data_IF_542123588137
#
_entry.id   IF_542123588137
#
_cell.length_a   1.000
_cell.length_b   1.000
_cell.length_c   1.000
_cell.angle_alpha   90.00
_cell.angle_beta   90.00
_cell.angle_gamma   90.00
#
_symmetry.space_group_name_H-M   'P 1'
#
loop_
_entity.id
_entity.type
_entity.pdbx_description
1 polymer ?
#
# COMPACT_ATOMS: atom_id res chain seq x y z
N UNK A 1 53.43 48.75 -20.81
CA UNK A 1 53.38 50.46 -21.71
C UNK A 1 51.58 49.98 -22.89
N UNK A 2 51.10 50.85 -22.29
CA UNK A 2 49.68 51.46 -23.52
C UNK A 2 48.70 50.89 -23.30
N UNK A 3 47.95 51.02 -22.29
CA UNK A 3 46.85 52.28 -22.54
C UNK A 3 45.70 51.58 -22.93
N UNK A 4 44.32 52.17 -22.03
CA UNK A 4 43.07 51.67 -22.22
C UNK A 4 42.54 52.61 -23.03
N UNK A 5 41.43 51.94 -23.40
CA UNK A 5 40.09 52.98 -23.84
C UNK A 5 38.48 51.78 -23.49
N UNK A 6 38.12 52.84 -22.57
CA UNK A 6 36.57 52.67 -22.21
C UNK A 6 35.66 52.75 -23.37
N UNK A 7 34.64 52.43 -23.53
CA UNK A 7 33.39 52.68 -24.31
C UNK A 7 32.32 52.12 -23.58
N UNK A 8 32.16 52.95 -23.06
CA UNK A 8 30.14 53.05 -22.37
C UNK A 8 29.58 53.14 -22.78
N UNK A 9 28.33 52.86 -23.49
CA UNK A 9 27.29 52.73 -24.23
C UNK A 9 25.73 52.42 -23.04
N UNK A 10 24.99 53.39 -23.57
CA UNK A 10 23.83 53.38 -22.40
C UNK A 10 22.54 52.20 -22.70
N UNK A 11 22.15 52.02 -21.86
CA UNK A 11 20.92 50.88 -21.74
C UNK A 11 19.46 51.61 -22.70
N UNK A 12 19.59 50.76 -23.56
CA UNK A 12 18.00 50.95 -24.25
C UNK A 12 17.02 50.03 -23.59
N UNK A 13 16.41 50.68 -22.95
CA UNK A 13 14.96 49.53 -21.81
C UNK A 13 14.17 49.43 -23.72
N UNK A 14 13.69 48.25 -23.68
CA UNK A 14 13.16 47.76 -24.69
C UNK A 14 11.93 46.69 -23.63
N UNK A 15 11.03 47.72 -23.07
CA UNK A 15 9.70 47.34 -22.30
C UNK A 15 8.93 46.02 -23.45
N UNK A 16 9.53 44.76 -23.53
CA UNK A 16 9.11 43.73 -24.00
C UNK A 16 7.65 43.36 -22.68
N UNK A 17 6.27 43.03 -23.14
CA UNK A 17 5.76 42.10 -22.59
C UNK A 17 5.81 40.96 -22.65
N UNK A 18 6.52 40.12 -21.93
CA UNK A 18 6.68 38.83 -21.90
C UNK A 18 5.36 38.27 -20.95
N UNK A 19 4.70 37.76 -22.41
CA UNK A 19 3.46 36.99 -21.85
C UNK A 19 3.53 35.84 -21.75
N UNK A 20 3.78 35.33 -20.24
CA UNK A 20 3.82 33.85 -19.94
C UNK A 20 2.74 33.26 -20.30
N UNK A 21 3.23 31.96 -21.65
CA UNK A 21 2.21 31.07 -21.89
C UNK A 21 1.89 30.65 -20.64
N UNK A 22 0.50 30.81 -20.26
CA UNK A 22 -0.21 29.93 -19.27
C UNK A 22 -0.25 28.57 -20.34
N UNK A 23 1.14 27.60 -19.67
CA UNK A 23 0.93 26.07 -19.90
C UNK A 23 -0.77 26.00 -19.31
N UNK A 24 -1.69 25.66 -20.08
CA UNK A 24 -2.58 24.61 -19.88
C UNK A 24 -1.83 23.61 -19.90
N UNK A 25 -1.40 22.90 -18.63
CA UNK A 25 -1.16 21.40 -18.36
C UNK A 25 -2.64 20.59 -19.48
N UNK A 26 -1.74 20.05 -20.37
CA UNK A 26 -2.30 19.42 -20.77
C UNK A 26 -2.90 18.05 -20.22
N UNK A 27 -4.59 18.35 -20.11
CA UNK A 27 -5.22 16.86 -19.63
C UNK A 27 -4.40 15.75 -19.27
N UNK A 28 -3.97 15.05 -18.42
CA UNK A 28 -2.94 14.30 -18.29
C UNK A 28 -4.03 12.92 -18.46
N UNK A 29 -3.68 12.24 -19.53
CA UNK A 29 -4.39 10.97 -20.07
C UNK A 29 -4.30 9.87 -19.01
N UNK A 30 -5.26 9.34 -18.13
CA UNK A 30 -4.91 8.13 -17.50
C UNK A 30 -5.08 6.74 -18.32
N UNK A 31 -4.82 6.73 -19.00
CA UNK A 31 -5.63 5.83 -19.80
C UNK A 31 -7.18 4.65 -19.47
N UNK A 32 -7.78 5.53 -19.27
CA UNK A 32 -9.40 5.67 -19.10
C UNK A 32 -10.40 5.28 -20.02
N UNK A 33 -9.62 5.59 -21.20
CA UNK A 33 -10.15 5.62 -22.61
C UNK A 33 -9.66 4.24 -23.31
N UNK A 34 -8.55 3.62 -22.74
CA UNK A 34 -7.92 2.16 -23.22
C UNK A 34 -8.49 1.44 -22.64
N UNK A 35 -9.40 0.37 -23.68
CA UNK A 35 -9.76 -1.14 -23.25
C UNK A 35 -9.15 -1.88 -22.61
N UNK A 36 -8.77 -2.64 -21.37
CA UNK A 36 -7.76 -3.27 -20.95
C UNK A 36 -7.86 -4.82 -20.97
N UNK A 37 -7.10 -5.82 -21.45
CA UNK A 37 -6.37 -5.42 -21.97
C UNK A 37 -5.64 -5.41 -23.28
N UNK A 38 -6.55 -5.07 -24.33
CA UNK A 38 -6.71 -5.16 -25.57
C UNK A 38 -6.11 -3.30 -26.22
N UNK A 39 -5.02 -3.97 -27.36
CA UNK A 39 -4.42 -2.80 -27.92
C UNK A 39 -3.44 -2.26 -27.26
N UNK A 40 -3.02 -2.60 -26.07
CA UNK A 40 -1.99 -2.04 -26.02
C UNK A 40 -0.64 -2.90 -26.27
N UNK A 41 0.78 -2.12 -26.13
CA UNK A 41 1.85 -3.12 -26.71
C UNK A 41 2.14 -3.65 -25.47
N UNK A 42 3.19 -4.90 -25.10
CA UNK A 42 3.35 -6.11 -24.36
C UNK A 42 4.32 -4.82 -23.13
N UNK A 43 3.84 -4.99 -22.11
CA UNK A 43 3.96 -4.31 -21.13
C UNK A 43 5.62 -5.11 -21.18
N UNK A 44 6.78 -3.96 -20.79
CA UNK A 44 8.19 -4.36 -20.12
C UNK A 44 8.64 -3.65 -18.85
N UNK A 45 9.77 -4.01 -18.51
CA UNK A 45 10.39 -3.26 -17.48
C UNK A 45 10.73 -1.73 -17.60
N UNK A 46 10.58 -1.18 -19.03
CA UNK A 46 10.34 0.38 -19.34
C UNK A 46 9.22 1.10 -19.48
N UNK A 47 8.08 -0.08 -19.81
CA UNK A 47 6.92 0.76 -20.25
C UNK A 47 5.42 0.91 -19.14
N UNK A 48 6.23 -0.14 -18.08
CA UNK A 48 4.82 -0.54 -16.98
C UNK A 48 4.18 0.59 -16.79
N UNK A 49 5.29 2.06 -16.29
CA UNK A 49 4.48 3.16 -15.85
C UNK A 49 4.06 4.16 -17.06
N UNK A 50 3.51 4.31 -17.94
CA UNK A 50 3.36 4.55 -18.85
C UNK A 50 1.94 5.24 -18.70
N UNK A 51 2.21 6.72 -18.52
CA UNK A 51 0.80 7.79 -18.37
C UNK A 51 -0.59 7.05 -18.31
N UNK A 52 -0.57 6.81 -20.29
CA UNK A 52 -1.84 6.72 -20.64
C UNK A 52 -2.60 5.57 -20.47
N UNK A 53 -1.85 4.52 -19.72
CA UNK A 53 -1.91 2.85 -19.21
C UNK A 53 -2.13 2.71 -17.76
N UNK A 54 -2.20 3.91 -16.94
CA UNK A 54 -2.17 3.63 -15.50
C UNK A 54 -3.16 3.49 -15.12
N UNK A 55 -4.38 3.47 -15.42
CA UNK A 55 -5.46 3.45 -15.14
C UNK A 55 -5.94 1.82 -15.17
N UNK A 56 -5.54 1.35 -16.11
CA UNK A 56 -5.94 0.30 -16.89
C UNK A 56 -4.74 -0.56 -15.95
N UNK A 57 -3.47 0.02 -16.05
CA UNK A 57 -2.11 -1.13 -15.67
C UNK A 57 -2.52 -1.33 -14.04
N UNK A 58 -3.34 -0.60 -13.33
CA UNK A 58 -3.21 -0.40 -11.76
C UNK A 58 -4.78 -0.41 -10.95
N UNK A 59 -5.62 -0.56 -12.14
CA UNK A 59 -6.97 -0.38 -11.83
C UNK A 59 -7.84 -1.47 -12.70
N UNK A 60 -7.51 -2.80 -11.91
CA UNK A 60 -8.27 -3.91 -13.21
C UNK A 60 -7.98 -4.42 -14.47
N UNK A 61 -6.31 -4.41 -14.41
CA UNK A 61 -5.87 -5.68 -14.91
C UNK A 61 -4.41 -5.99 -15.03
N UNK A 62 -3.85 -5.62 -14.37
CA UNK A 62 -2.53 -5.90 -13.78
C UNK A 62 -2.47 -7.22 -13.37
N UNK A 63 -3.03 -7.78 -12.72
CA UNK A 63 -2.64 -9.26 -12.74
C UNK A 63 -2.90 -9.97 -14.14
N UNK A 64 -3.49 -9.45 -15.09
CA UNK A 64 -3.53 -9.88 -16.37
C UNK A 64 -2.04 -10.04 -17.10
N UNK A 65 -1.23 -9.20 -16.76
CA UNK A 65 0.06 -8.81 -17.30
C UNK A 65 0.93 -9.67 -16.92
N UNK A 66 0.39 -10.47 -15.72
CA UNK A 66 2.40 -10.74 -14.71
C UNK A 66 1.37 -11.90 -14.42
N UNK A 67 3.01 -13.05 -13.85
CA UNK A 67 1.96 -14.25 -13.11
C UNK A 67 1.62 -13.74 -11.64
N UNK A 68 0.53 -14.63 -11.37
CA UNK A 68 0.00 -13.93 -9.91
C UNK A 68 -0.82 -15.65 -9.34
N UNK A 69 -0.49 -15.73 -8.17
CA UNK A 69 -1.40 -16.79 -7.62
C UNK A 69 -2.93 -16.03 -7.39
N UNK A 70 -4.24 -17.10 -7.32
CA UNK A 70 -5.54 -16.34 -6.75
C UNK A 70 -6.03 -17.04 -5.82
N UNK A 71 -6.31 -15.60 -5.15
CA UNK A 71 -7.54 -16.70 -4.12
C UNK A 71 -8.76 -16.58 -4.20
N UNK A 72 -9.56 -17.62 -4.46
CA UNK A 72 -11.06 -17.62 -4.67
C UNK A 72 -11.90 -16.80 -3.25
N UNK A 73 -12.78 -16.26 -3.66
CA UNK A 73 -14.41 -16.18 -2.59
C UNK A 73 -14.70 -17.53 -1.83
N UNK A 74 -15.27 -17.02 -0.98
CA UNK A 74 -15.60 -18.19 -0.42
C UNK A 74 -17.58 -18.39 -0.58
N UNK A 75 -17.81 -19.37 -0.54
CA UNK A 75 -19.10 -19.76 -0.51
C UNK A 75 -20.40 -18.75 -0.21
N UNK A 76 -20.04 -18.16 0.69
CA UNK A 76 -20.65 -17.53 1.57
C UNK A 76 -19.97 -15.84 1.50
N UNK A 77 -20.74 -15.18 1.01
CA UNK A 77 -20.19 -13.65 1.32
C UNK A 77 -20.84 -12.77 2.55
N UNK A 78 -20.04 -12.30 2.95
CA UNK A 78 -20.69 -11.45 3.74
C UNK A 78 -21.07 -10.01 3.81
N UNK A 79 -22.33 -9.53 3.27
CA UNK A 79 -22.63 -8.34 2.60
C UNK A 79 -21.88 -6.96 3.49
N UNK A 80 -21.68 -6.15 3.23
CA UNK A 80 -21.45 -5.26 3.62
C UNK A 80 -22.93 -4.12 3.52
N UNK A 81 -23.41 -3.45 4.73
CA UNK A 81 -24.93 -3.10 4.20
C UNK A 81 -24.27 -1.70 3.31
N UNK A 82 -25.14 -1.61 2.51
CA UNK A 82 -25.37 0.07 1.71
C UNK A 82 -26.31 0.88 1.73
N UNK A 83 -25.61 1.86 2.54
CA UNK A 83 -26.47 3.20 2.73
C UNK A 83 -25.96 4.86 2.55
N UNK A 84 -26.05 4.51 1.23
CA UNK A 84 -25.27 5.61 0.52
C UNK A 84 -25.86 7.03 0.35
N UNK A 85 -25.05 7.42 0.79
CA UNK A 85 -25.23 9.47 0.95
C UNK A 85 -25.00 9.36 -0.24
N UNK A 86 -25.79 11.27 -0.67
CA UNK A 86 -25.22 11.69 -1.76
C UNK A 86 -24.13 12.44 -1.59
N UNK A 87 -23.15 12.15 -2.44
CA UNK A 87 -21.86 12.13 -2.06
C UNK A 87 -21.95 14.13 -2.45
N UNK A 88 -22.89 14.64 -3.56
CA UNK A 88 -22.33 16.09 -3.72
C UNK A 88 -22.84 16.74 -2.65
N UNK A 89 -23.67 16.21 -1.14
CA UNK A 89 -24.39 16.72 -0.04
C UNK A 89 -23.11 16.51 0.83
N UNK A 90 -22.28 15.55 0.79
CA UNK A 90 -21.65 15.26 1.88
C UNK A 90 -19.87 16.34 1.67
N UNK A 91 -20.17 16.95 2.89
CA UNK A 91 -19.30 18.64 2.94
C UNK A 91 -18.06 18.47 4.11
N UNK A 92 -17.30 18.66 3.77
CA UNK A 92 -16.03 18.52 4.31
C UNK A 92 -14.95 19.82 4.17
N UNK A 93 -14.00 20.00 5.14
CA UNK A 93 -13.54 21.29 5.32
C UNK A 93 -11.68 20.47 4.96
N UNK A 94 -11.68 20.66 3.46
CA UNK A 94 -10.56 20.03 2.83
C UNK A 94 -9.68 21.38 2.51
N UNK A 95 -8.55 21.34 2.10
CA UNK A 95 -7.07 22.65 2.02
C UNK A 95 -7.88 22.68 1.07
N UNK A 96 -8.22 22.40 -0.38
CA UNK A 96 -8.80 22.96 -1.73
C UNK A 96 -10.12 22.22 -2.01
N UNK A 97 -10.74 21.20 -1.86
CA UNK A 97 -11.76 20.89 -1.95
C UNK A 97 -12.91 20.88 -0.62
N UNK A 98 -14.37 20.47 -0.94
CA UNK A 98 -15.58 20.98 0.12
C UNK A 98 -16.07 19.82 -0.22
N UNK A 99 -16.57 19.21 -1.09
CA UNK A 99 -17.41 17.93 -1.33
C UNK A 99 -16.61 17.17 -1.85
N UNK A 100 -16.98 15.24 -2.08
CA UNK A 100 -16.25 14.50 -2.55
C UNK A 100 -16.75 14.52 -3.93
N UNK A 101 -17.38 15.11 -4.55
CA UNK A 101 -17.79 15.76 -6.11
C UNK A 101 -16.34 16.04 -6.57
N UNK A 102 -15.92 17.27 -5.45
CA UNK A 102 -14.59 18.27 -5.68
C UNK A 102 -13.87 17.60 -5.68
N UNK A 103 -13.49 16.96 -4.89
CA UNK A 103 -12.28 15.70 -4.56
C UNK A 103 -11.89 14.94 -5.75
N UNK A 104 -12.82 14.10 -6.25
CA UNK A 104 -12.60 12.86 -7.61
C UNK A 104 -12.73 13.95 -8.09
N UNK A 105 -13.12 15.06 -9.02
CA UNK A 105 -13.18 16.02 -9.99
C UNK A 105 -11.50 16.77 -10.07
N UNK A 106 -11.26 16.26 -9.07
CA UNK A 106 -9.33 17.44 -8.84
C UNK A 106 -8.41 16.26 -9.27
N UNK A 107 -9.07 15.60 -8.15
CA UNK A 107 -8.00 14.06 -8.03
C UNK A 107 -7.96 13.10 -8.78
N UNK A 108 -6.61 12.59 -9.17
CA UNK A 108 -6.86 11.21 -10.46
C UNK A 108 -7.29 9.88 -9.71
N UNK A 109 -8.34 10.22 -8.61
CA UNK A 109 -8.69 9.08 -8.13
C UNK A 109 -9.48 7.67 -8.66
N UNK A 110 -9.40 6.64 -8.92
CA UNK A 110 -9.56 5.29 -9.17
C UNK A 110 -10.90 5.06 -9.28
N UNK A 111 -10.89 4.87 -7.45
CA UNK A 111 -11.90 4.33 -6.26
C UNK A 111 -11.84 5.14 -5.10
N UNK A 112 -13.25 5.41 -4.64
CA UNK A 112 -13.67 6.20 -3.35
C UNK A 112 -13.92 5.13 -2.52
N UNK A 113 -14.26 4.62 -1.41
CA UNK A 113 -15.01 3.96 -0.68
C UNK A 113 -15.05 4.49 0.99
N UNK A 114 -15.87 5.30 1.14
CA UNK A 114 -16.31 4.76 3.05
C UNK A 114 -17.43 4.13 3.44
N UNK A 115 -16.71 3.61 4.41
CA UNK A 115 -17.54 2.79 5.26
C UNK A 115 -17.59 2.86 7.24
N UNK A 116 -18.23 3.00 7.67
CA UNK A 116 -18.51 3.48 8.93
C UNK A 116 -19.57 2.02 10.10
N UNK A 117 -18.85 1.14 10.71
CA UNK A 117 -19.62 0.11 11.22
C UNK A 117 -20.39 -0.50 10.50
N UNK A 118 -19.48 -1.36 9.37
CA UNK A 118 -20.25 -2.12 8.55
C UNK A 118 -21.05 -1.67 7.41
N UNK A 119 -21.61 0.01 7.32
CA UNK A 119 -22.28 0.38 6.36
C UNK A 119 -21.31 1.02 5.60
N UNK A 120 -21.30 0.87 4.19
CA UNK A 120 -21.11 1.36 2.80
C UNK A 120 -21.62 2.41 2.94
N UNK A 121 -21.02 3.86 3.19
CA UNK A 121 -21.59 5.24 2.80
C UNK A 121 -21.71 6.21 1.74
N UNK A 122 -20.32 5.90 0.44
CA UNK A 122 -19.83 6.35 -0.40
C UNK A 122 -19.42 5.02 -0.98
N UNK A 123 -19.25 4.98 -2.18
CA UNK A 123 -18.94 4.09 -2.70
C UNK A 123 -18.71 4.57 -4.49
N UNK A 124 -18.15 5.30 -4.79
CA UNK A 124 -17.44 5.89 -6.55
C UNK A 124 -16.57 5.10 -7.24
N UNK A 125 -16.67 5.10 -8.03
CA UNK A 125 -15.85 4.72 -8.89
C UNK A 125 -15.71 5.25 -10.37
N UNK A 126 -14.30 5.61 -10.75
CA UNK A 126 -14.40 6.99 -11.97
C UNK A 126 -13.27 6.44 -12.80
N UNK A 127 -13.10 6.96 -13.95
CA UNK A 127 -12.59 6.49 -14.77
C UNK A 127 -13.09 5.13 -15.41
N UNK A 128 -13.55 5.05 -16.07
CA UNK A 128 -15.05 3.86 -16.31
C UNK A 128 -14.48 2.25 -15.52
N UNK A 129 -14.26 2.43 -13.93
CA UNK A 129 -14.04 1.21 -13.32
C UNK A 129 -15.19 1.04 -12.75
N UNK A 130 -14.86 -0.78 -12.81
CA UNK A 130 -16.46 -0.80 -12.47
C UNK A 130 -16.26 -1.98 -10.92
N UNK A 131 -17.15 -2.09 -10.21
CA UNK A 131 -17.17 -3.17 -8.80
C UNK A 131 -16.40 -4.49 -9.05
N UNK A 132 -16.54 -4.69 -10.32
CA UNK A 132 -15.64 -6.43 -10.10
C UNK A 132 -13.84 -6.22 -10.83
N UNK A 133 -13.53 -4.96 -11.05
CA UNK A 133 -12.24 -4.54 -11.20
C UNK A 133 -11.74 -5.18 -10.06
N UNK A 134 -10.28 -5.15 -10.13
CA UNK A 134 -9.65 -5.47 -9.00
C UNK A 134 -8.27 -3.93 -9.00
N UNK A 135 -7.71 -3.61 -7.52
CA UNK A 135 -7.33 -2.44 -7.47
C UNK A 135 -6.01 -2.84 -6.34
N UNK A 136 -4.94 -2.55 -7.35
CA UNK A 136 -3.09 -2.96 -7.00
C UNK A 136 -3.02 -1.97 -6.20
N UNK A 137 -2.64 -2.81 -5.10
CA UNK A 137 -1.74 -2.78 -3.36
C UNK A 137 -1.21 -1.35 -3.45
N UNK A 138 -0.04 -1.60 -4.66
CA UNK A 138 1.19 -1.61 -3.89
C UNK A 138 1.42 -1.93 -2.21
N UNK A 139 2.35 -0.88 -1.71
CA UNK A 139 2.68 -0.91 -0.60
C UNK A 139 1.63 -1.64 0.83
N UNK A 140 0.53 -1.22 0.55
CA UNK A 140 -0.71 -2.20 1.48
C UNK A 140 -0.55 -3.70 1.62
N UNK A 141 -0.09 -4.54 0.45
CA UNK A 141 0.11 -5.66 0.59
C UNK A 141 0.97 -5.65 1.81
N UNK A 142 1.87 -5.03 2.51
CA UNK A 142 2.32 -5.14 3.57
C UNK A 142 1.66 -5.78 4.97
N UNK A 143 0.58 -4.64 5.21
CA UNK A 143 -0.24 -4.79 5.87
C UNK A 143 -1.04 -5.89 5.70
N UNK A 144 -1.64 -6.53 4.66
CA UNK A 144 -2.07 -7.76 4.56
C UNK A 144 -0.92 -9.26 4.92
N UNK A 145 0.12 -9.15 4.45
CA UNK A 145 1.50 -10.21 5.29
C UNK A 145 1.35 -9.67 6.72
N UNK A 146 0.70 -8.80 7.56
CA UNK A 146 0.76 -8.27 8.98
C UNK A 146 -0.35 -9.54 9.05
N UNK A 147 -1.88 -9.29 8.90
CA UNK A 147 -2.86 -9.91 8.95
C UNK A 147 -2.52 -11.68 8.80
N UNK A 148 -1.65 -11.95 7.88
CA UNK A 148 -0.97 -13.29 7.80
C UNK A 148 -0.09 -13.85 8.85
N UNK A 149 0.79 -12.91 9.11
CA UNK A 149 1.59 -13.28 10.26
C UNK A 149 1.02 -13.35 11.81
N UNK A 150 -0.01 -12.40 12.19
CA UNK A 150 -0.89 -12.90 13.18
C UNK A 150 -2.12 -13.93 13.11
N UNK A 151 -2.35 -14.55 11.81
CA UNK A 151 -3.26 -15.41 11.82
C UNK A 151 -2.10 -16.74 11.89
N UNK A 152 -0.79 -16.93 11.42
CA UNK A 152 0.58 -18.00 11.41
C UNK A 152 0.87 -18.31 13.17
N UNK A 153 0.49 -16.78 14.00
CA UNK A 153 0.76 -17.02 14.91
C UNK A 153 -0.50 -17.44 16.39
N UNK A 154 -1.09 -17.10 15.82
CA UNK A 154 -2.84 -17.88 16.85
C UNK A 154 -2.88 -19.43 16.26
N UNK A 155 -1.95 -19.80 14.93
CA UNK A 155 -2.69 -21.56 14.68
C UNK A 155 -1.53 -21.80 15.36
N UNK A 156 -0.16 -21.32 15.82
CA UNK A 156 1.04 -21.86 16.57
C UNK A 156 2.03 -22.36 15.25
N UNK A 157 1.69 -22.24 13.55
CA UNK A 157 2.73 -22.11 13.25
C UNK A 157 3.96 -21.33 13.27
N UNK A 158 3.84 -19.97 13.49
CA UNK A 158 5.01 -19.31 14.45
C UNK A 158 5.00 -19.03 15.69
N UNK A 159 6.05 -19.41 16.45
CA UNK A 159 5.72 -19.27 17.56
C UNK A 159 5.78 -17.80 18.13
N UNK A 160 7.12 -17.32 18.03
CA UNK A 160 6.86 -16.09 18.35
C UNK A 160 7.56 -15.26 17.14
N UNK A 161 7.12 -13.85 17.17
CA UNK A 161 7.60 -12.59 16.54
C UNK A 161 8.95 -11.84 16.99
N UNK A 162 9.46 -13.02 17.66
CA UNK A 162 10.77 -12.46 18.59
C UNK A 162 11.90 -13.46 17.90
N UNK A 163 11.41 -14.72 17.49
CA UNK A 163 12.09 -15.76 16.78
C UNK A 163 12.91 -15.55 15.14
N UNK A 164 14.13 -16.09 15.33
CA UNK A 164 14.79 -15.49 13.98
C UNK A 164 14.04 -16.52 12.41
N UNK A 165 14.15 -15.64 11.68
CA UNK A 165 13.61 -16.38 10.34
C UNK A 165 14.75 -17.72 9.65
N UNK A 166 15.45 -17.88 10.31
CA UNK A 166 16.02 -18.92 10.00
C UNK A 166 16.07 -20.46 10.74
N UNK A 167 15.42 -19.74 12.08
CA UNK A 167 14.07 -21.21 12.65
C UNK A 167 13.25 -21.55 11.85
N UNK A 168 12.66 -20.76 11.14
CA UNK A 168 11.94 -21.23 9.59
C UNK A 168 11.96 -21.95 8.27
N UNK A 169 13.13 -21.19 7.95
CA UNK A 169 13.01 -21.30 7.01
C UNK A 169 15.28 -21.32 6.72
N UNK A 170 14.92 -22.70 6.58
CA UNK A 170 16.29 -23.69 6.11
C UNK A 170 17.44 -22.44 5.24
N UNK A 171 16.83 -22.37 3.94
CA UNK A 171 17.89 -21.44 3.26
C UNK A 171 18.62 -19.36 3.63
N UNK A 172 17.84 -19.67 4.88
CA UNK A 172 18.27 -18.35 5.68
C UNK A 172 19.02 -18.48 6.79
N UNK A 173 19.63 -19.95 6.65
CA UNK A 173 20.86 -20.00 7.65
C UNK A 173 22.06 -19.42 8.06
N UNK A 174 22.48 -18.45 8.76
CA UNK A 174 23.82 -17.75 8.33
C UNK A 174 23.68 -16.79 7.55
N UNK A 175 23.03 -16.44 7.00
CA UNK A 175 22.14 -14.98 6.46
C UNK A 175 21.75 -14.29 7.06
N UNK A 176 21.95 -12.49 6.68
CA UNK A 176 22.00 -11.50 7.14
C UNK A 176 20.78 -11.47 7.89
N UNK A 177 19.75 -11.52 6.69
CA UNK A 177 17.95 -11.21 7.20
C UNK A 177 17.46 -12.94 7.96
N UNK A 178 18.15 -14.01 7.57
CA UNK A 178 18.25 -14.97 8.62
C UNK A 178 18.36 -14.57 9.87
N UNK A 179 19.32 -13.62 10.24
CA UNK A 179 19.72 -13.47 11.95
C UNK A 179 18.93 -12.42 12.39
N UNK A 180 17.98 -11.92 11.71
CA UNK A 180 17.27 -10.69 12.38
C UNK A 180 16.26 -11.34 12.59
N UNK A 181 15.52 -10.74 14.37
CA UNK A 181 14.28 -10.71 14.93
C UNK A 181 13.04 -10.77 14.05
N UNK A 182 12.07 -11.07 13.80
CA UNK A 182 11.12 -11.07 12.78
C UNK A 182 10.28 -9.76 13.62
N UNK A 183 10.41 -9.15 14.92
CA UNK A 183 9.71 -7.95 15.49
C UNK A 183 10.48 -6.73 14.47
N UNK A 184 11.68 -6.78 14.42
CA UNK A 184 12.61 -5.75 13.66
C UNK A 184 12.04 -5.75 12.10
N UNK A 185 11.63 -7.11 11.43
CA UNK A 185 11.76 -6.79 9.95
C UNK A 185 9.83 -6.30 9.94
N UNK A 186 8.99 -6.60 10.78
CA UNK A 186 7.81 -6.25 11.11
C UNK A 186 7.89 -4.84 11.38
N UNK A 187 8.81 -3.98 11.87
CA UNK A 187 8.71 -2.66 12.38
C UNK A 187 9.41 -1.80 11.20
N UNK A 188 9.86 -2.75 10.17
CA UNK A 188 11.02 -1.76 9.34
C UNK A 188 12.16 -1.16 10.01
N UNK A 189 12.96 -1.83 10.97
CA UNK A 189 13.78 -1.62 12.18
C UNK A 189 14.79 -3.05 11.74
N UNK A 190 15.39 -3.28 10.64
CA UNK A 190 16.38 -4.26 10.26
C UNK A 190 18.11 -3.83 10.23
N UNK A 191 18.03 -2.74 10.42
CA UNK A 191 19.40 -2.16 10.47
C UNK A 191 20.18 -2.80 9.08
N UNK A 192 19.00 -3.21 7.84
CA UNK A 192 19.97 -3.75 6.75
C UNK A 192 20.25 -2.11 5.67
N UNK A 193 21.42 -1.95 4.85
CA UNK A 193 21.06 -0.88 4.11
C UNK A 193 20.80 -1.09 2.66
N UNK A 194 19.73 -0.68 2.63
CA UNK A 194 19.07 0.05 1.27
C UNK A 194 19.07 1.38 1.11
N UNK A 195 19.59 1.77 0.21
CA UNK A 195 19.50 3.00 -0.30
C UNK A 195 18.54 2.96 -1.59
N UNK A 196 17.22 3.60 -1.63
CA UNK A 196 16.26 3.26 -2.55
C UNK A 196 16.87 3.27 -4.40
N UNK A 197 17.60 4.56 -4.15
CA UNK A 197 18.16 5.40 -5.41
C UNK A 197 19.33 4.47 -5.57
N UNK A 198 20.15 3.50 -5.03
CA UNK A 198 21.34 3.19 -5.39
C UNK A 198 21.27 1.38 -5.56
N UNK A 199 19.77 1.09 -5.17
CA UNK A 199 19.88 -0.28 -5.36
C UNK A 199 20.18 -1.03 -6.36
N UNK A 200 20.90 -2.13 -7.00
CA UNK A 200 21.07 -2.87 -7.83
C UNK A 200 20.08 -3.72 -7.90
N UNK A 201 19.37 -4.62 -6.88
CA UNK A 201 18.39 -5.13 -6.99
C UNK A 201 16.58 -4.92 -6.31
N UNK A 202 16.72 -3.12 -6.54
CA UNK A 202 15.50 -2.68 -6.56
C UNK A 202 14.56 -3.48 -6.78
N UNK A 203 13.98 -4.31 -5.73
CA UNK A 203 12.69 -4.96 -6.36
C UNK A 203 11.38 -3.83 -6.25
N UNK A 204 11.39 -3.30 -7.36
CA UNK A 204 10.04 -2.53 -7.79
C UNK A 204 9.34 -3.73 -9.18
N UNK A 205 8.60 -3.10 -9.67
CA UNK A 205 8.16 -3.72 -10.75
C UNK A 205 9.01 -4.38 -12.17
N UNK A 206 9.98 -3.44 -12.53
CA UNK A 206 10.97 -4.05 -13.79
C UNK A 206 11.58 -5.24 -12.84
N UNK A 207 11.51 -6.14 -11.50
CA UNK A 207 11.86 -6.98 -11.38
C UNK A 207 11.09 -8.12 -11.59
N UNK A 208 9.48 -7.54 -11.38
CA UNK A 208 8.73 -8.16 -11.17
C UNK A 208 8.18 -8.74 -12.75
N UNK A 209 8.83 -8.00 -13.92
CA UNK A 209 8.52 -8.20 -15.08
C UNK A 209 9.63 -8.49 -16.19
N UNK A 210 11.00 -8.59 -15.41
CA UNK A 210 12.38 -9.12 -15.80
C UNK A 210 11.49 -10.65 -15.76
N UNK A 211 11.44 -11.46 -17.03
CA UNK A 211 11.58 -12.65 -17.04
C UNK A 211 13.03 -13.55 -16.51
N UNK A 212 14.25 -12.67 -16.18
CA UNK A 212 15.33 -13.05 -15.69
C UNK A 212 14.93 -13.75 -14.14
N UNK A 213 16.72 -14.31 -14.07
CA UNK A 213 16.39 -15.05 -12.95
C UNK A 213 16.98 -14.04 -11.22
N UNK A 214 15.89 -12.80 -11.21
CA UNK A 214 15.85 -12.65 -9.74
C UNK A 214 14.62 -13.16 -9.04
N UNK A 215 14.62 -14.16 -8.42
CA UNK A 215 13.72 -14.55 -7.38
C UNK A 215 13.97 -14.07 -5.97
N UNK A 216 12.53 -13.49 -5.43
CA UNK A 216 12.13 -13.06 -4.16
C UNK A 216 13.45 -13.61 -3.41
N UNK A 217 13.48 -15.17 -2.98
CA UNK A 217 14.37 -15.83 -2.45
C UNK A 217 15.48 -15.80 -2.34
N UNK A 218 15.78 -15.66 -3.68
CA UNK A 218 17.50 -15.16 -4.44
C UNK A 218 18.17 -14.02 -3.27
N UNK A 219 16.78 -12.70 -3.69
CA UNK A 219 17.52 -11.58 -3.23
C UNK A 219 17.53 -11.32 -1.55
N UNK A 220 16.41 -12.55 -0.85
CA UNK A 220 16.86 -12.17 0.52
C UNK A 220 17.79 -12.66 1.09
N UNK A 221 18.05 -14.11 0.18
CA UNK A 221 18.98 -15.08 0.90
C UNK A 221 20.74 -14.37 0.70
N UNK A 222 20.58 -13.82 -0.68
CA UNK A 222 21.76 -13.11 -0.94
C UNK A 222 22.17 -11.60 -0.72
N UNK A 223 21.00 -11.33 0.36
CA UNK A 223 21.02 -9.60 0.67
C UNK A 223 22.26 -9.74 2.13
N UNK A 224 23.63 -9.23 1.71
CA UNK A 224 24.54 -8.89 2.87
C UNK A 224 25.04 -7.54 3.16
N UNK A 225 24.23 -6.31 3.02
CA UNK A 225 24.29 -5.10 3.11
C UNK A 225 23.97 -4.54 4.53
N UNK A 226 24.70 -4.58 5.75
CA UNK A 226 23.91 -3.90 6.58
C UNK A 226 25.13 -2.60 7.33
N UNK A 227 23.92 -1.87 8.06
CA UNK A 227 24.08 -0.32 8.52
C UNK A 227 24.35 -0.51 9.52
N UNK A 228 23.31 -1.00 10.67
CA UNK A 228 23.79 -0.85 11.96
C UNK A 228 22.75 -1.62 12.19
N UNK A 229 22.41 -2.03 14.03
CA UNK A 229 21.98 -3.45 14.45
C UNK A 229 20.72 -3.36 14.42
N UNK A 230 19.78 -4.21 14.21
CA UNK A 230 18.51 -4.18 14.14
C UNK A 230 17.64 -3.53 15.70
N UNK A 231 16.36 -2.58 15.09
CA UNK A 231 15.86 -1.97 16.50
C UNK A 231 16.41 -0.22 16.44
N UNK A 232 17.56 -0.01 15.90
CA UNK A 232 18.09 1.36 16.10
C UNK A 232 17.45 2.62 15.28
N UNK A 233 16.47 2.01 14.48
CA UNK A 233 15.65 3.22 13.55
C UNK A 233 14.95 2.65 12.50
N UNK A 234 13.68 3.28 12.36
CA UNK A 234 13.15 3.49 11.10
C UNK A 234 13.91 2.96 9.68
N UNK A 235 13.62 1.89 9.19
CA UNK A 235 14.49 1.98 7.37
C UNK A 235 13.33 1.18 6.44
N UNK A 236 12.62 1.66 5.47
CA UNK A 236 11.70 1.19 5.18
C UNK A 236 12.19 0.47 4.23
N UNK A 237 11.94 -0.60 3.82
CA UNK A 237 12.55 -1.67 2.98
C UNK A 237 11.81 -3.03 2.17
N UNK A 238 11.48 -3.47 0.86
CA UNK A 238 11.08 -4.31 0.93
C UNK A 238 11.62 -5.66 1.16
N UNK A 239 12.77 -5.81 1.48
CA UNK A 239 13.53 -7.25 2.07
C UNK A 239 12.57 -7.75 3.69
N UNK A 240 12.08 -6.39 4.32
CA UNK A 240 11.50 -6.89 5.35
C UNK A 240 9.69 -7.98 5.32
N UNK A 241 9.27 -7.38 4.52
CA UNK A 241 8.18 -7.92 4.27
C UNK A 241 8.46 -9.35 3.55
N UNK A 242 9.49 -9.07 2.63
CA UNK A 242 9.37 -10.34 1.55
C UNK A 242 10.32 -12.02 2.99
N UNK A 243 10.81 -11.20 3.45
CA UNK A 243 11.26 -12.07 4.53
C UNK A 243 10.35 -13.24 5.30
N UNK A 244 9.17 -12.28 5.84
CA UNK A 244 8.19 -12.34 6.46
C UNK A 244 7.30 -13.89 5.71
N UNK A 245 7.66 -12.59 4.53
CA UNK A 245 6.65 -14.07 3.51
C UNK A 245 7.21 -15.21 3.01
N UNK A 246 8.79 -15.35 3.27
CA UNK A 246 9.40 -16.54 3.09
C UNK A 246 9.15 -17.40 4.86
N UNK A 247 8.96 -16.99 5.48
CA UNK A 247 9.13 -17.44 7.14
C UNK A 247 7.39 -17.57 7.17
N UNK A 248 6.51 -17.12 6.72
CA UNK A 248 4.78 -17.79 6.38
C UNK A 248 4.85 -18.95 5.73
N UNK A 249 5.37 -18.86 4.42
CA UNK A 249 5.44 -20.34 3.23
C UNK A 249 6.20 -21.27 4.18
N UNK A 250 7.14 -21.27 4.73
CA UNK A 250 8.08 -21.94 5.24
C UNK A 250 7.07 -22.93 6.58
N UNK A 251 6.70 -22.51 7.50
CA UNK A 251 6.23 -22.68 8.44
C UNK A 251 4.71 -23.01 8.27
N UNK A 252 4.06 -22.68 6.81
CA UNK A 252 2.41 -23.37 6.99
C UNK A 252 2.58 -24.05 6.03
N UNK A 253 4.05 -24.54 5.30
CA UNK A 253 4.36 -25.54 3.65
C UNK A 253 2.90 -25.02 2.79
N UNK A 254 2.75 -23.85 2.87
CA UNK A 254 1.87 -23.42 1.95
C UNK A 254 2.33 -22.17 0.98
N UNK A 255 1.80 -21.55 -0.10
CA UNK A 255 1.74 -20.34 -0.73
C UNK A 255 1.22 -18.93 0.71
N UNK A 256 1.60 -18.26 0.10
CA UNK A 256 0.63 -16.97 1.11
C UNK A 256 -0.82 -16.96 0.70
N UNK A 257 -0.48 -16.67 -1.09
CA UNK A 257 -2.01 -16.61 -1.61
C UNK A 257 -2.79 -18.12 -0.87
N UNK A 258 -2.41 -19.73 -0.66
CA UNK A 258 -3.30 -20.29 -0.63
C UNK A 258 -3.33 -20.13 1.09
N UNK A 259 -2.63 -19.79 2.05
CA UNK A 259 -2.48 -19.78 3.48
C UNK A 259 -4.42 -18.27 3.37
N UNK A 260 -3.70 -17.10 2.45
CA UNK A 260 -4.41 -16.06 2.63
C UNK A 260 -6.49 -16.49 2.43
N UNK A 261 -6.05 -17.47 1.52
CA UNK A 261 -7.43 -17.84 1.09
C UNK A 261 -8.47 -18.80 1.91
N UNK A 262 -7.89 -19.50 2.53
CA UNK A 262 -7.88 -20.81 3.19
C UNK A 262 -8.52 -19.56 4.85
N UNK A 263 -7.58 -19.09 5.41
CA UNK A 263 -7.57 -18.06 6.76
C UNK A 263 -7.51 -16.63 6.62
N UNK A 264 -7.97 -15.87 5.92
CA UNK A 264 -8.34 -14.50 5.67
C UNK A 264 -9.22 -14.36 4.79
N UNK A 265 -9.24 -14.70 3.41
CA UNK A 265 -10.11 -14.32 2.46
C UNK A 265 -11.37 -14.87 2.70
N UNK A 266 -11.50 -15.97 2.78
CA UNK A 266 -12.56 -16.51 2.61
C UNK A 266 -13.51 -16.55 4.38
N UNK A 267 -12.78 -16.63 5.22
CA UNK A 267 -13.60 -16.39 6.73
C UNK A 267 -13.80 -14.74 6.81
N UNK A 268 -13.38 -13.83 6.01
CA UNK A 268 -13.80 -12.35 6.15
C UNK A 268 -14.80 -12.17 5.26
N UNK A 269 -15.36 -13.50 3.89
CA UNK A 269 -16.67 -13.20 3.58
C UNK A 269 -16.36 -12.20 2.40
N UNK A 270 -14.89 -12.11 1.81
CA UNK A 270 -14.67 -11.81 0.65
C UNK A 270 -15.61 -12.11 -0.71
N UNK A 271 -16.16 -10.87 -1.15
CA UNK A 271 -17.10 -10.86 -2.45
C UNK A 271 -16.64 -11.74 -3.74
N UNK A 272 -15.14 -10.84 -3.82
CA UNK A 272 -14.55 -11.33 -4.79
C UNK A 272 -13.49 -12.29 -5.12
N UNK A 273 -12.57 -12.43 -6.47
CA UNK A 273 -11.23 -12.88 -6.55
C UNK A 273 -10.59 -12.54 -6.05
N UNK A 274 -9.14 -12.50 -4.95
CA UNK A 274 -7.96 -11.52 -5.04
C UNK A 274 -6.92 -12.37 -5.57
N UNK A 275 -5.61 -11.41 -6.25
CA UNK A 275 -4.31 -12.12 -6.70
C UNK A 275 -3.43 -11.35 -5.92
N UNK A 276 -2.03 -12.22 -6.26
CA UNK A 276 -1.05 -11.96 -5.48
C UNK A 276 0.24 -12.42 -6.99
N UNK A 277 0.49 -11.14 -6.84
CA UNK A 277 1.84 -11.14 -8.31
C UNK A 277 2.83 -12.17 -7.88
N UNK A 278 3.70 -12.70 -8.41
CA UNK A 278 4.83 -13.49 -8.23
C UNK A 278 5.92 -13.44 -9.10
N UNK A 279 7.08 -14.26 -8.40
CA UNK A 279 8.29 -14.22 -9.08
C UNK A 279 8.42 -15.43 -9.96
N UNK A 280 9.14 -15.68 -10.59
CA UNK A 280 8.87 -16.90 -11.82
C UNK A 280 9.06 -18.63 -10.81
N UNK A 281 9.50 -18.60 -9.66
CA UNK A 281 9.20 -19.68 -8.73
C UNK A 281 8.54 -19.57 -8.39
N UNK A 282 7.22 -18.86 -8.32
CA UNK A 282 6.11 -18.71 -7.65
C UNK A 282 5.80 -17.89 -6.35
N UNK A 283 6.49 -17.48 -5.98
CA UNK A 283 6.99 -16.72 -4.47
C UNK A 283 5.85 -15.21 -4.71
N UNK A 284 5.34 -15.31 -3.91
CA UNK A 284 4.34 -13.64 -3.59
C UNK A 284 5.07 -12.30 -3.47
N UNK A 285 4.83 -11.39 -4.57
CA UNK A 285 5.35 -10.48 -4.02
C UNK A 285 4.41 -9.54 -2.95
N UNK A 286 4.66 -10.30 -1.99
CA UNK A 286 4.16 -9.87 -0.85
C UNK A 286 4.43 -8.19 -0.28
N UNK A 287 4.83 -7.59 -0.72
CA UNK A 287 5.70 -6.51 -0.68
C UNK A 287 4.80 -5.19 -1.28
N UNK A 288 4.22 -5.64 -2.65
CA UNK A 288 3.41 -4.77 -3.28
C UNK A 288 2.46 -5.23 -4.42
N UNK A 289 2.59 -6.57 -4.65
CA UNK A 289 1.81 -7.54 -5.96
C UNK A 289 0.47 -8.15 -5.22
N UNK A 290 -0.43 -7.56 -4.14
CA UNK A 290 -2.15 -7.41 -4.29
C UNK A 290 -2.84 -7.27 -4.53
N UNK A 291 -4.39 -7.65 -5.27
CA UNK A 291 -4.93 -6.81 -5.71
C UNK A 291 -6.20 -7.16 -5.46
N UNK A 292 -7.47 -6.47 -5.09
CA UNK A 292 -8.41 -7.00 -5.16
C UNK A 292 -9.68 -6.19 -5.31
N UNK A 293 -11.22 -6.45 -5.31
CA UNK A 293 -11.68 -5.30 -4.88
C UNK A 293 -12.50 -4.52 -3.98
N UNK A 294 -12.92 -3.44 -4.56
CA UNK A 294 -12.95 -1.72 -3.88
C UNK A 294 -13.84 -2.41 -2.25
N UNK A 295 -14.49 -3.24 -2.85
CA UNK A 295 -15.43 -3.78 -1.43
C UNK A 295 -14.53 -4.54 -0.33
N UNK A 296 -13.54 -5.45 -0.96
CA UNK A 296 -12.98 -6.35 -0.27
C UNK A 296 -11.61 -5.61 0.35
N UNK A 297 -11.21 -4.68 -0.12
CA UNK A 297 -10.27 -3.44 0.48
C UNK A 297 -11.10 -3.39 1.73
N UNK A 298 -12.08 -2.52 1.65
CA UNK A 298 -12.75 -2.11 2.55
C UNK A 298 -13.37 -3.17 4.12
N UNK A 299 -13.21 -4.43 3.82
CA UNK A 299 -13.90 -5.75 4.49
C UNK A 299 -12.45 -5.90 5.21
N UNK A 300 -11.05 -6.00 4.77
CA UNK A 300 -9.85 -5.69 5.25
C UNK A 300 -9.72 -4.91 6.35
N UNK A 301 -10.18 -3.62 5.86
CA UNK A 301 -10.14 -2.62 6.86
C UNK A 301 -11.11 -2.54 7.66
N UNK A 302 -12.36 -3.14 7.21
CA UNK A 302 -13.51 -3.09 8.64
C UNK A 302 -12.82 -4.33 9.74
N UNK A 303 -11.98 -5.48 9.20
CA UNK A 303 -11.84 -6.26 10.16
C UNK A 303 -10.68 -5.79 10.79
N UNK A 304 -10.00 -4.90 10.62
CA UNK A 304 -8.99 -4.28 11.46
C UNK A 304 -9.87 -3.43 12.83
N UNK A 305 -10.20 -2.45 12.05
CA UNK A 305 -11.43 -1.77 12.66
C UNK A 305 -11.96 -2.60 14.07
N UNK A 306 -12.20 -3.47 13.49
CA UNK A 306 -13.20 -4.56 14.74
C UNK A 306 -12.39 -5.48 14.87
N UNK A 307 -11.50 -5.13 15.19
CA UNK A 307 -10.42 -5.38 16.08
C UNK A 307 -9.93 -7.28 16.02
N UNK A 308 -10.38 -8.09 14.54
CA UNK A 308 -9.65 -8.87 13.56
C UNK A 308 -11.24 -9.80 13.95
N UNK A 309 -12.54 -9.29 14.11
CA UNK A 309 -13.84 -9.92 14.03
C UNK A 309 -14.98 -9.39 12.65
N UNK A 310 -15.24 -10.71 12.19
CA UNK A 310 -16.12 -10.23 11.05
C UNK A 310 -17.36 -10.99 11.23
N UNK A 311 -18.38 -10.65 11.56
CA UNK A 311 -19.49 -11.25 11.69
C UNK A 311 -19.16 -11.83 13.26
N UNK A 312 -19.70 -13.38 13.50
CA UNK A 312 -19.55 -13.96 14.66
C UNK A 312 -18.11 -14.58 14.47
N UNK A 313 -17.32 -14.33 12.95
CA UNK A 313 -15.97 -15.09 13.26
C UNK A 313 -14.74 -14.35 13.51
N UNK A 314 -13.96 -14.91 14.28
CA UNK A 314 -12.77 -14.23 15.07
C UNK A 314 -11.69 -14.64 13.61
N UNK A 315 -11.36 -13.87 13.00
CA UNK A 315 -10.73 -14.56 11.55
C UNK A 315 -9.15 -14.05 12.34
N UNK A 316 -8.90 -12.57 12.77
CA UNK A 316 -7.31 -12.40 12.79
C UNK A 316 -7.67 -12.18 14.72
N UNK A 317 -6.54 -12.51 15.51
CA UNK A 317 -6.81 -12.47 17.16
C UNK A 317 -6.84 -11.20 17.33
N UNK A 318 -7.76 -10.64 18.70
CA UNK A 318 -7.55 -9.36 19.24
C UNK A 318 -5.92 -8.88 19.65
N UNK A 319 -5.41 -9.50 20.28
CA UNK A 319 -4.36 -10.00 20.35
C UNK A 319 -3.48 -8.75 19.69
N UNK A 320 -3.12 -9.67 18.33
CA UNK A 320 -2.56 -9.41 17.09
C UNK A 320 -3.17 -8.16 16.61
N UNK A 321 -4.44 -7.86 16.80
CA UNK A 321 -4.47 -6.12 16.24
C UNK A 321 -4.37 -5.11 17.04
N UNK A 322 -4.48 -5.59 18.66
CA UNK A 322 -4.08 -4.75 19.28
C UNK A 322 -2.38 -4.16 19.46
N UNK A 323 -1.82 -5.48 19.29
CA UNK A 323 0.04 -5.36 19.22
C UNK A 323 0.06 -4.12 17.57
N UNK A 324 -0.82 -4.19 17.12
CA UNK A 324 -0.38 -3.09 15.34
C UNK A 324 -0.63 -1.79 15.99
N UNK A 325 -1.44 -1.94 16.99
CA UNK A 325 -2.16 -0.31 17.77
C UNK A 325 -1.07 -0.17 18.64
N UNK A 326 -0.60 -0.52 19.25
CA UNK A 326 0.49 0.27 20.04
C UNK A 326 1.89 -0.25 20.07
N UNK A 327 2.69 1.06 20.39
CA UNK A 327 4.12 1.01 20.60
C UNK A 327 4.58 0.44 21.58
N UNK A 328 4.95 -0.28 21.92
CA UNK A 328 5.95 -0.44 23.38
C UNK A 328 7.09 -0.10 23.06
N UNK A 329 7.95 -0.25 24.69
CA UNK A 329 9.70 0.16 25.02
C UNK A 329 10.37 -0.39 23.83
N UNK A 330 9.72 -1.94 23.66
CA UNK A 330 10.70 -2.17 22.29
C UNK A 330 10.50 -1.98 21.06
N UNK A 331 9.47 -0.77 20.67
CA UNK A 331 9.43 -0.58 19.38
C UNK A 331 9.19 1.14 19.30
N UNK A 332 10.69 1.85 20.47
CA UNK A 332 10.23 3.55 20.88
C UNK A 332 11.25 3.90 19.24
N UNK A 333 11.92 3.31 18.67
CA UNK A 333 12.32 3.52 17.16
C UNK A 333 11.52 3.82 15.95
N UNK A 334 10.32 3.31 15.93
CA UNK A 334 8.94 3.54 15.24
C UNK A 334 8.02 3.89 15.73
N UNK A 335 7.98 4.73 16.73
CA UNK A 335 6.83 5.49 17.36
C UNK A 335 6.66 6.68 16.90
N UNK A 336 5.23 7.23 17.09
CA UNK A 336 4.93 8.27 16.38
C UNK A 336 5.92 9.16 16.08
N UNK A 337 6.29 9.73 15.06
CA UNK A 337 7.12 11.05 14.87
C UNK A 337 8.37 10.49 15.13
N UNK A 338 8.29 9.36 15.45
CA UNK A 338 10.01 8.30 14.78
C UNK A 338 10.17 7.61 13.53
N UNK A 339 9.27 7.25 12.58
CA UNK A 339 9.56 6.01 11.61
C UNK A 339 9.51 7.13 10.68
N UNK A 340 8.81 8.33 10.44
CA UNK A 340 8.45 9.35 9.25
C UNK A 340 7.93 11.03 10.63
N UNK A 341 8.53 12.22 10.02
CA UNK A 341 7.52 13.37 10.30
C UNK A 341 6.31 13.21 10.46
N UNK A 342 5.42 13.29 11.82
CA UNK A 342 3.88 12.90 11.85
C UNK A 342 2.89 11.90 11.36
N UNK A 343 4.23 10.54 11.26
CA UNK A 343 4.07 9.24 11.47
C UNK A 343 4.51 8.20 12.30
N UNK A 344 3.89 7.10 13.02
CA UNK A 344 4.65 6.51 13.21
C UNK A 344 4.32 5.14 12.42
N UNK A 345 5.47 3.30 12.78
CA UNK A 345 4.90 2.65 12.31
C UNK A 345 5.03 1.18 13.16
N UNK A 346 3.96 0.21 13.21
CA UNK A 346 4.34 -1.42 13.49
C UNK A 346 3.62 -2.27 12.46
N UNK A 347 4.25 -3.00 12.57
CA UNK A 347 3.60 -4.46 12.30
C UNK A 347 2.78 -3.96 10.94
N UNK A 348 3.99 -3.80 9.84
CA UNK A 348 3.54 -3.25 8.70
C UNK A 348 2.13 -2.34 8.56
N UNK A 349 1.60 -1.25 9.54
CA UNK A 349 0.94 -0.26 9.59
C UNK A 349 1.41 0.74 10.11
N UNK A 350 1.10 1.59 9.36
CA UNK A 350 1.32 3.14 9.19
C UNK A 350 0.40 4.05 10.59
N UNK A 351 0.57 4.44 11.34
CA UNK A 351 0.05 5.26 12.51
C UNK A 351 -0.02 6.99 12.51
N UNK A 352 -1.33 7.30 12.11
CA UNK A 352 -1.34 8.72 12.32
C UNK A 352 -1.99 9.72 13.20
N UNK A 353 -1.50 8.62 14.26
CA UNK A 353 -1.43 9.76 15.63
C UNK A 353 -1.28 8.74 16.77
N UNK A 354 -0.38 9.50 18.09
CA UNK A 354 -0.10 8.64 19.13
C UNK A 354 0.02 7.69 19.91
N UNK A 355 -1.67 7.46 19.69
CA UNK A 355 -2.78 6.86 20.13
C UNK A 355 -3.00 5.51 19.76
N UNK A 356 -2.33 5.30 18.25
CA UNK A 356 -2.72 4.52 17.93
C UNK A 356 -4.17 3.83 17.19
N UNK A 357 -5.28 5.34 17.93
CA UNK A 357 -6.13 5.33 17.16
C UNK A 357 -6.43 5.15 15.35
N UNK A 358 -5.74 6.08 14.98
CA UNK A 358 -5.42 6.47 13.27
C UNK A 358 -4.49 5.36 12.89
N UNK A 359 -4.81 4.15 12.15
CA UNK A 359 -4.31 3.44 11.53
C UNK A 359 -4.34 3.42 9.71
N UNK A 360 -2.69 3.40 8.90
CA UNK A 360 -3.10 3.67 7.60
C UNK A 360 -2.25 2.27 6.81
N UNK A 361 -2.83 1.64 5.80
CA UNK A 361 -2.29 1.11 4.78
C UNK A 361 -1.59 2.33 3.60
N UNK A 362 -0.63 2.17 3.13
CA UNK A 362 -0.01 2.98 2.73
C UNK A 362 0.70 2.53 1.06
N UNK A 363 -0.32 2.95 -0.07
CA UNK A 363 0.93 2.23 -1.40
C UNK A 363 1.10 3.55 -2.12
N UNK A 364 2.28 3.26 -3.17
CA UNK A 364 2.85 4.19 -4.02
C UNK A 364 1.12 4.76 -5.15
N UNK A 365 1.84 5.49 -5.52
CA UNK A 365 0.57 6.39 -6.96
C UNK A 365 -0.77 6.82 -6.14
N UNK A 366 -1.04 6.58 -4.82
CA UNK A 366 -1.74 7.22 -4.17
C UNK A 366 -3.16 5.90 -3.80
N UNK A 367 -2.41 5.06 -3.77
CA UNK A 367 -3.58 4.15 -2.73
C UNK A 367 -3.22 3.91 -1.32
N UNK A 368 -4.66 4.56 -0.67
CA UNK A 368 -4.64 4.24 0.90
C UNK A 368 -5.80 3.79 1.60
N UNK A 369 -5.55 3.44 2.45
CA UNK A 369 -6.89 3.18 3.50
C UNK A 369 -6.47 4.08 5.06
N UNK A 370 -7.56 4.61 4.95
CA UNK A 370 -7.57 4.85 6.53
C UNK A 370 -8.03 4.31 7.57
N UNK A 371 -8.11 4.00 8.57
CA UNK A 371 -9.06 3.52 9.86
C UNK A 371 -8.46 4.66 10.93
N UNK A 372 -10.05 4.33 11.48
CA UNK A 372 -10.00 5.26 13.09
C UNK A 372 -11.16 4.22 14.00
N UNK A 373 -9.98 3.68 14.37
CA UNK A 373 -10.37 2.36 15.25
C UNK A 373 -11.33 2.34 16.61
N UNK A 374 -11.66 3.74 16.87
CA UNK A 374 -12.94 4.23 17.70
C UNK A 374 -13.97 4.19 17.08
N UNK A 375 -14.09 5.14 15.78
CA UNK A 375 -15.55 5.19 15.52
C UNK A 375 -15.82 3.98 14.20
N UNK A 376 -14.92 3.09 14.27
CA UNK A 376 -14.86 2.01 13.15
C UNK A 376 -15.34 2.70 11.54
N UNK A 377 -14.51 3.78 11.45
CA UNK A 377 -14.42 4.32 9.95
C UNK A 377 -13.53 4.09 8.96
N UNK A 378 -13.80 3.76 8.33
CA UNK A 378 -12.76 2.95 7.23
C UNK A 378 -12.76 3.92 5.93
N UNK A 379 -11.90 4.41 5.18
CA UNK A 379 -11.43 5.32 4.02
C UNK A 379 -10.28 4.13 2.78
N UNK A 380 -11.11 3.58 1.59
CA UNK A 380 -10.47 3.04 0.71
C UNK A 380 -10.19 3.72 -0.35
N UNK A 381 -9.33 4.30 -0.70
CA UNK A 381 -8.41 5.47 -1.81
C UNK A 381 -7.90 4.59 -2.92
N UNK A 382 -8.10 4.62 -4.03
CA UNK A 382 -7.20 4.25 -4.94
C UNK A 382 -7.02 5.28 -5.92
N UNK A 383 -5.80 5.01 -6.91
CA UNK A 383 -5.39 6.37 -7.43
C UNK A 383 -4.10 5.86 -8.32
N UNK A 384 -3.76 6.77 -9.41
CA UNK A 384 -2.88 6.71 -10.27
C UNK A 384 -1.87 8.43 -10.01
N UNK A 385 -2.25 8.75 -9.09
CA UNK A 385 -1.40 10.17 -8.95
C UNK A 385 -0.04 9.51 -8.76
N UNK A 386 1.05 10.32 -9.24
CA UNK A 386 2.25 10.63 -9.57
C UNK A 386 2.47 11.06 -8.08
N UNK A 387 2.29 12.54 -7.68
CA UNK A 387 2.84 13.11 -6.30
C UNK A 387 2.23 12.39 -5.37
N UNK A 388 3.35 12.57 -4.28
CA UNK A 388 2.99 12.15 -3.44
C UNK A 388 2.86 13.41 -2.23
N UNK A 389 0.99 14.01 -1.89
CA UNK A 389 1.30 14.88 -0.51
C UNK A 389 0.29 15.59 -1.41
N UNK A 390 -0.12 16.41 -2.58
CA UNK A 390 -1.11 17.86 -2.23
C UNK A 390 -2.25 16.97 -1.95
N UNK A 391 -3.17 15.55 -2.52
CA UNK A 391 -3.93 14.98 -2.60
C UNK A 391 -4.48 14.50 -1.14
N UNK A 392 -3.37 14.28 -0.46
CA UNK A 392 -4.07 13.86 1.08
C UNK A 392 -4.29 15.04 2.07
N UNK A 393 -4.23 16.61 1.86
CA UNK A 393 -4.50 17.56 2.32
C UNK A 393 -5.80 17.78 2.44
N UNK A 394 -6.48 17.13 1.47
CA UNK A 394 -8.02 16.88 0.86
C UNK A 394 -8.51 15.59 1.78
N UNK A 395 -8.18 14.97 1.49
CA UNK A 395 -8.21 13.34 2.00
C UNK A 395 -8.40 13.65 3.44
N UNK A 396 -7.81 13.72 4.56
CA UNK A 396 -7.35 13.50 5.57
C UNK A 396 -8.49 14.26 6.26
N UNK A 397 -9.14 15.92 5.96
CA UNK A 397 -10.33 15.69 6.08
C UNK A 397 -11.33 15.62 5.82
N UNK A 398 -11.43 14.87 4.71
CA UNK A 398 -12.67 13.94 4.39
C UNK A 398 -12.52 12.70 5.50
N UNK A 399 -12.21 12.42 5.37
CA UNK A 399 -11.78 10.86 6.65
C UNK A 399 -12.19 11.38 7.57
N UNK A 400 -11.84 12.52 8.59
CA UNK A 400 -12.23 13.25 9.60
C UNK A 400 -13.91 13.57 9.43
N UNK A 401 -14.10 14.23 8.52
CA UNK A 401 -15.58 14.32 8.41
C UNK A 401 -16.38 13.23 8.75
N UNK A 402 -16.16 11.89 7.80
CA UNK A 402 -16.65 10.79 7.70
C UNK A 402 -16.81 10.27 9.36
N UNK A 403 -16.06 10.15 10.23
CA UNK A 403 -15.89 9.78 11.61
C UNK A 403 -16.57 10.73 12.36
N UNK A 404 -17.27 11.44 12.04
CA UNK A 404 -17.74 12.48 12.80
C UNK A 404 -20.03 12.25 12.08
N UNK A 405 -20.11 11.49 11.29
CA UNK A 405 -21.21 11.14 10.60
C UNK A 405 -22.26 10.49 11.78
N UNK A 406 -23.31 10.46 11.82
CA UNK A 406 -24.54 10.18 12.53
C UNK A 406 -24.97 9.14 11.81
N UNK A 407 -24.91 7.58 12.41
CA UNK A 407 -25.67 6.37 11.71
C UNK A 407 -27.15 6.15 12.22
#
# INVERSE_FOLDING_TARGET
>A
MRRRQVITAAPICLLGSIASPLLHAASETWGSELSYPSGWEPLTGRNWQYKPHRVGNFSGGYEQMFRHNTMEAGPIALPLDVQLLNAKKFIFSGQTTRTIEDYLNKWPTTALLIARKGKILVEEYRMERKPDMRFQSWSMAKSVTSLLMGIALDKGFIQSIDDLPEQYVPPLKGTLLGGIPMRHLLNMSSGVDVVHERDPYRIDVPALLASGPTSVGRVVIGWKDKKEEPGIRFNYTELCPLTIGMVIRHATQQTLAQFAQQHLWQPMGAEGKATWLTDSNGFEYNCVGFAAQLRDWARLAQLVVQKGKMGSTQVVSKSWIEDCTKHGSQDAQVAYGKARPGAGYKNFFWHHDPQGRLLAMNGALGQKILMDMETETVLVHTSVSDEVGPWTADLFPLFFAATKLSL
#
